data_IF_298340396535
#
_entry.id   IF_298340396535
#
_cell.length_a   1.000
_cell.length_b   1.000
_cell.length_c   1.000
_cell.angle_alpha   90.00
_cell.angle_beta   90.00
_cell.angle_gamma   90.00
#
_symmetry.space_group_name_H-M   'P 1'
#
loop_
_entity.id
_entity.type
_entity.pdbx_description
1 polymer ?
#
# COMPACT_ATOMS: atom_id res chain seq x y z
N UNK A 1 -16.17 6.78 -0.73
CA UNK A 1 -16.32 7.71 0.00
C UNK A 1 -15.45 8.81 0.23
N UNK A 2 -15.30 10.19 0.05
CA UNK A 2 -14.28 11.47 0.04
C UNK A 2 -14.09 11.23 1.97
N UNK A 3 -13.36 12.18 2.36
CA UNK A 3 -12.87 12.91 3.49
C UNK A 3 -14.09 13.30 4.03
N UNK A 4 -15.07 13.98 3.59
CA UNK A 4 -16.20 14.53 4.19
C UNK A 4 -17.18 13.59 4.35
N UNK A 5 -17.53 12.60 3.80
CA UNK A 5 -18.33 11.38 4.00
C UNK A 5 -18.10 10.83 5.11
N UNK A 6 -16.73 10.38 4.95
CA UNK A 6 -16.34 9.47 6.09
C UNK A 6 -16.51 10.45 7.39
N UNK A 7 -15.54 11.45 7.90
CA UNK A 7 -16.05 12.58 9.06
C UNK A 7 -17.41 11.83 9.76
N UNK A 8 -18.69 12.57 8.41
CA UNK A 8 -19.74 11.98 8.72
C UNK A 8 -20.72 10.64 9.49
N UNK A 9 -19.93 10.27 8.36
CA UNK A 9 -19.90 8.68 9.58
C UNK A 9 -19.42 8.21 10.53
N UNK A 10 -18.27 8.93 10.87
CA UNK A 10 -17.82 8.78 12.13
C UNK A 10 -18.58 9.17 13.34
N UNK A 11 -18.73 10.55 12.88
CA UNK A 11 -19.24 11.47 13.63
C UNK A 11 -21.13 10.91 13.60
N UNK A 12 -21.43 10.37 13.20
CA UNK A 12 -23.03 9.43 13.71
C UNK A 12 -22.60 8.13 14.46
N UNK A 13 -21.97 7.73 14.22
CA UNK A 13 -21.37 6.34 14.93
C UNK A 13 -20.89 6.31 16.20
N UNK A 14 -20.00 7.14 16.67
CA UNK A 14 -19.92 8.05 18.05
C UNK A 14 -21.00 8.42 18.33
N UNK A 15 -21.26 8.74 19.93
CA UNK A 15 -22.10 9.61 20.70
C UNK A 15 -22.02 11.08 21.03
N UNK A 16 -20.17 11.31 20.97
CA UNK A 16 -20.02 12.77 21.47
C UNK A 16 -19.87 13.52 19.95
N UNK A 17 -20.04 14.60 19.88
CA UNK A 17 -19.18 15.78 18.79
C UNK A 17 -17.65 15.56 18.66
N UNK A 18 -16.68 15.32 17.65
CA UNK A 18 -15.49 15.41 17.62
C UNK A 18 -15.44 16.54 16.45
N UNK A 19 -13.99 17.50 16.86
CA UNK A 19 -13.65 18.33 15.69
C UNK A 19 -13.42 17.06 14.00
N UNK A 20 -13.35 17.79 13.25
CA UNK A 20 -13.48 17.26 12.16
C UNK A 20 -11.37 16.87 12.07
N UNK A 21 -10.24 17.84 12.49
CA UNK A 21 -9.32 17.57 12.92
C UNK A 21 -8.83 15.92 13.61
N UNK A 22 -9.84 15.73 15.10
CA UNK A 22 -9.22 14.60 15.28
C UNK A 22 -9.92 13.33 14.68
N UNK A 23 -11.07 13.54 13.96
CA UNK A 23 -11.42 12.28 12.99
C UNK A 23 -10.72 12.28 11.79
N UNK A 24 -10.27 12.98 11.23
CA UNK A 24 -9.60 13.38 9.98
C UNK A 24 -7.81 12.68 10.52
N UNK A 25 -7.28 12.66 11.60
CA UNK A 25 -6.05 12.35 12.80
C UNK A 25 -6.65 11.03 12.66
N UNK A 26 -7.62 10.24 12.90
CA UNK A 26 -7.62 8.65 13.33
C UNK A 26 -7.85 8.11 11.81
N UNK A 27 -8.58 9.00 10.49
CA UNK A 27 -8.55 8.39 9.52
C UNK A 27 -7.73 8.31 8.94
N UNK A 28 -5.97 8.69 9.11
CA UNK A 28 -5.15 8.97 8.76
C UNK A 28 -4.09 8.02 9.45
N UNK A 29 -4.77 7.33 10.27
CA UNK A 29 -3.63 6.62 10.99
C UNK A 29 -4.32 5.20 10.23
N UNK A 30 -5.23 5.09 10.30
CA UNK A 30 -6.14 3.58 10.29
C UNK A 30 -5.62 3.80 8.51
N UNK A 31 -5.35 5.21 7.79
CA UNK A 31 -4.82 4.85 6.61
C UNK A 31 -2.87 3.80 6.79
N UNK A 32 -2.34 4.75 7.76
CA UNK A 32 -0.90 4.16 7.67
C UNK A 32 -1.07 2.54 8.33
N UNK A 33 -2.17 2.36 9.00
CA UNK A 33 -2.20 0.63 9.55
C UNK A 33 -2.63 -0.53 8.65
N UNK A 34 -3.48 0.07 7.62
CA UNK A 34 -3.69 -0.49 6.51
C UNK A 34 -2.71 -0.86 5.41
N UNK A 35 -1.85 0.13 5.12
CA UNK A 35 -0.47 -0.04 4.24
C UNK A 35 -0.88 -0.85 4.06
N UNK A 36 0.79 -2.02 4.94
CA UNK A 36 1.23 -3.26 4.92
C UNK A 36 0.28 -4.07 3.82
N UNK A 37 -0.91 -4.30 4.18
CA UNK A 37 -1.84 -5.11 3.89
C UNK A 37 -2.67 -4.54 2.39
N UNK A 38 -2.46 -3.00 2.46
CA UNK A 38 -2.94 -3.09 0.86
C UNK A 38 -2.30 -3.10 -0.27
N UNK A 39 -0.79 -3.44 0.01
CA UNK A 39 0.28 -3.68 -0.95
C UNK A 39 -0.32 -2.78 -2.35
N UNK A 40 -0.43 -1.46 -2.20
CA UNK A 40 -0.80 -0.77 -3.47
C UNK A 40 0.75 -0.68 -4.43
N UNK A 41 1.09 -1.23 -5.60
CA UNK A 41 1.72 -1.64 -6.51
C UNK A 41 2.66 -0.25 -6.69
N UNK A 42 3.78 0.17 -7.34
CA UNK A 42 3.45 1.03 -7.97
C UNK A 42 5.36 1.36 -9.04
N UNK A 43 6.19 2.02 -9.55
CA UNK A 43 7.37 1.46 -9.85
C UNK A 43 7.46 3.01 -10.16
N UNK A 44 9.13 3.46 -9.65
CA UNK A 44 9.88 4.59 -10.15
C UNK A 44 11.11 4.13 -10.99
N UNK A 45 11.18 5.21 -11.94
CA UNK A 45 13.05 4.94 -12.45
C UNK A 45 13.65 6.01 -12.07
N UNK A 46 14.89 5.14 -11.53
CA UNK A 46 15.63 6.35 -10.32
C UNK A 46 16.99 6.53 -10.94
N UNK A 47 17.29 7.90 -10.65
CA UNK A 47 18.72 8.12 -11.40
C UNK A 47 19.87 8.07 -10.48
N UNK A 48 21.41 8.23 -10.59
CA UNK A 48 22.06 8.33 -9.63
C UNK A 48 22.41 9.97 -9.00
N UNK A 49 22.41 10.03 -7.67
CA UNK A 49 22.29 9.35 -6.64
C UNK A 49 20.96 8.76 -6.26
N UNK A 50 20.70 7.40 -6.40
CA UNK A 50 19.13 6.55 -6.74
C UNK A 50 18.76 6.95 -5.08
N UNK A 51 18.04 8.51 -5.07
CA UNK A 51 16.68 8.41 -4.13
C UNK A 51 15.62 8.21 -4.28
N UNK A 52 14.88 6.86 -3.31
CA UNK A 52 13.87 6.48 -2.86
C UNK A 52 12.89 7.77 -3.16
N UNK A 53 11.71 7.45 -3.40
CA UNK A 53 10.15 8.10 -3.10
C UNK A 53 9.80 8.00 -1.78
N UNK A 54 9.46 8.92 -1.49
CA UNK A 54 8.94 9.35 0.22
C UNK A 54 7.74 8.49 0.61
N UNK A 55 7.52 7.71 -0.86
CA UNK A 55 5.89 6.69 0.11
C UNK A 55 6.26 5.46 -0.30
N UNK A 56 7.76 5.21 -0.26
CA UNK A 56 8.19 3.96 -0.63
C UNK A 56 7.62 3.10 0.88
N UNK A 57 7.17 2.46 1.15
CA UNK A 57 6.94 1.40 2.16
C UNK A 57 7.47 0.00 2.25
N UNK A 58 7.76 -0.38 1.31
CA UNK A 58 8.51 -1.56 0.98
C UNK A 58 8.85 -1.95 -0.43
N UNK A 59 9.98 -2.77 -0.69
CA UNK A 59 10.34 -2.58 -2.18
C UNK A 59 10.82 -4.33 -2.33
N UNK A 60 9.71 -4.24 -3.54
CA UNK A 60 9.26 -5.54 -4.18
C UNK A 60 10.74 -6.04 -5.19
N UNK A 61 11.23 -5.27 -6.09
CA UNK A 61 12.32 -5.66 -7.05
C UNK A 61 13.03 -4.34 -6.75
N UNK A 62 14.39 -4.53 -7.64
CA UNK A 62 15.13 -3.42 -7.80
C UNK A 62 15.78 -4.30 -9.54
N UNK A 63 15.84 -3.55 -10.68
CA UNK A 63 16.18 -3.92 -12.02
C UNK A 63 17.11 -3.12 -12.06
N UNK A 64 18.12 -3.15 -13.17
CA UNK A 64 18.83 -2.49 -14.24
C UNK A 64 19.18 -2.93 -15.59
N UNK A 65 18.54 -2.95 -16.34
CA UNK A 65 18.72 -3.50 -17.56
C UNK A 65 18.44 -5.09 -17.71
N UNK A 66 17.05 -5.42 -17.23
CA UNK A 66 16.67 -6.72 -17.38
C UNK A 66 17.56 -7.30 -16.12
N UNK A 67 18.76 -7.10 -15.50
CA UNK A 67 19.31 -8.05 -14.59
C UNK A 67 18.49 -7.18 -13.15
N UNK A 68 18.16 -8.03 -12.24
CA UNK A 68 17.60 -8.11 -10.98
C UNK A 68 18.15 -8.58 -9.66
N UNK A 69 18.49 -7.41 -9.04
CA UNK A 69 18.83 -7.10 -7.83
C UNK A 69 18.41 -7.49 -6.47
N UNK A 70 19.35 -8.80 -6.13
CA UNK A 70 18.65 -8.64 -4.70
C UNK A 70 19.05 -8.23 -3.21
N UNK A 71 18.21 -8.30 -2.13
CA UNK A 71 18.33 -6.96 -1.45
C UNK A 71 19.10 -7.63 -0.52
N UNK A 72 20.62 -7.00 -0.09
CA UNK A 72 22.08 -7.56 0.79
C UNK A 72 21.55 -6.65 1.79
N UNK A 73 22.23 -7.01 2.94
CA UNK A 73 22.73 -6.49 4.18
C UNK A 73 23.42 -5.46 4.13
N UNK A 74 23.35 -4.26 5.31
CA UNK A 74 24.06 -3.23 5.07
C UNK A 74 25.40 -3.89 5.69
N UNK A 75 26.83 -4.14 5.49
CA UNK A 75 27.73 -4.45 5.87
C UNK A 75 28.36 -5.48 4.87
N UNK A 76 27.45 -6.31 3.94
CA UNK A 76 28.27 -7.21 3.10
C UNK A 76 27.74 -6.55 1.48
N UNK A 77 28.59 -5.46 1.92
CA UNK A 77 29.46 -4.51 0.26
C UNK A 77 30.43 -5.64 -0.32
N UNK A 78 30.67 -6.81 -0.41
CA UNK A 78 31.20 -7.90 -1.06
C UNK A 78 30.06 -8.43 -2.11
N UNK A 79 28.57 -8.53 -1.61
CA UNK A 79 27.59 -9.62 -2.93
C UNK A 79 26.98 -8.41 -3.77
N UNK A 80 27.05 -9.32 -4.53
CA UNK A 80 26.26 -8.47 -5.74
C UNK A 80 24.60 -8.48 -5.51
N UNK A 81 24.34 -7.06 -5.16
CA UNK A 81 23.04 -7.04 -5.09
C UNK A 81 22.46 -5.35 -4.41
N UNK A 82 21.72 -5.10 -3.86
CA UNK A 82 21.37 -3.46 -3.21
C UNK A 82 20.99 -3.80 -1.48
N UNK A 83 21.58 -2.46 -1.40
CA UNK A 83 21.12 -2.06 0.31
C UNK A 83 20.36 -0.93 0.26
N UNK A 84 20.12 -0.47 1.36
CA UNK A 84 19.11 0.85 1.17
C UNK A 84 19.70 1.12 2.57
N UNK A 85 20.19 2.71 2.24
CA UNK A 85 20.48 3.17 3.76
C UNK A 85 19.96 4.87 4.24
N UNK A 86 19.11 4.87 4.90
CA UNK A 86 18.57 6.19 4.79
C UNK A 86 17.33 6.48 3.65
N UNK A 87 17.40 7.72 2.54
CA UNK A 87 16.41 7.23 1.82
C UNK A 87 17.35 6.78 0.56
N UNK A 88 18.38 6.21 0.54
CA UNK A 88 19.27 6.26 -0.68
C UNK A 88 19.47 4.30 -0.87
N UNK A 89 19.57 4.19 -2.38
CA UNK A 89 19.47 2.69 -2.43
C UNK A 89 21.25 3.02 -3.30
N UNK A 90 21.64 2.13 -2.68
CA UNK A 90 22.88 2.02 -3.18
C UNK A 90 23.24 0.39 -4.02
N UNK A 91 24.01 -0.05 -4.86
CA UNK A 91 23.94 -1.07 -6.29
C UNK A 91 24.98 -1.43 -6.36
N UNK A 92 25.65 -2.32 -5.68
CA UNK A 92 27.02 -2.88 -5.77
C UNK A 92 26.83 -3.93 -7.38
N UNK A 93 27.89 -3.76 -7.58
CA UNK A 93 28.07 -4.05 -9.29
C UNK A 93 27.44 -3.77 -10.04
N UNK A 94 26.59 -2.81 -10.34
CA UNK A 94 25.66 -1.69 -11.16
C UNK A 94 26.62 -0.48 -11.96
N UNK A 95 26.40 -0.23 -12.80
CA UNK A 95 26.74 1.27 -13.68
C UNK A 95 26.18 1.98 -13.04
N UNK A 96 26.54 3.27 -12.74
CA UNK A 96 25.57 4.42 -12.78
C UNK A 96 24.27 4.96 -13.39
N UNK A 97 23.55 3.60 -14.23
CA UNK A 97 22.76 3.29 -15.21
C UNK A 97 20.98 3.88 -14.59
N UNK A 98 20.38 4.66 -14.91
CA UNK A 98 18.76 4.44 -14.22
C UNK A 98 18.23 3.17 -13.98
N UNK A 99 18.19 2.80 -12.78
CA UNK A 99 17.39 1.40 -12.15
C UNK A 99 15.76 1.64 -12.67
N UNK A 100 15.02 0.81 -12.13
CA UNK A 100 13.51 0.48 -12.09
C UNK A 100 13.36 -0.47 -10.78
N UNK A 101 12.86 0.89 -10.16
CA UNK A 101 12.17 -0.05 -8.23
C UNK A 101 10.61 -0.29 -8.29
N UNK A 102 10.45 -1.35 -7.90
CA UNK A 102 9.00 -1.83 -8.04
C UNK A 102 8.58 -1.71 -6.40
N UNK A 103 7.81 -1.27 -5.96
CA UNK A 103 7.91 -1.08 -4.61
C UNK A 103 6.41 -1.17 -4.38
N UNK A 104 5.85 -1.57 -2.88
CA UNK A 104 4.61 -1.24 -2.17
C UNK A 104 4.66 0.40 -1.41
N UNK A 105 3.86 1.38 -1.80
CA UNK A 105 3.32 2.55 -1.53
C UNK A 105 2.82 2.51 -0.74
N UNK A 106 2.75 3.45 0.42
CA UNK A 106 2.28 4.22 1.48
C UNK A 106 0.97 4.90 0.94
N UNK A 107 -0.33 4.40 1.30
CA UNK A 107 -1.38 5.12 1.21
C UNK A 107 -1.18 6.80 1.35
N UNK A 108 -1.81 7.21 0.79
CA UNK A 108 -1.80 8.72 0.96
C UNK A 108 -2.51 9.86 1.78
N UNK A 109 -2.14 10.27 2.86
CA UNK A 109 -3.17 10.68 3.74
C UNK A 109 -4.51 11.67 3.27
N UNK A 110 -5.38 12.07 3.48
CA UNK A 110 -6.36 13.05 3.34
C UNK A 110 -6.28 14.05 4.41
N UNK A 111 -6.12 14.51 3.03
CA UNK A 111 -5.81 16.36 3.56
C UNK A 111 -6.68 17.25 3.06
N UNK A 112 -7.26 17.45 1.93
CA UNK A 112 -8.97 18.01 1.27
C UNK A 112 -10.34 17.08 1.70
N UNK A 113 -10.89 17.88 1.60
CA UNK A 113 -12.57 17.33 2.22
C UNK A 113 -12.89 15.93 1.18
N UNK A 114 -12.42 16.32 0.09
CA UNK A 114 -13.09 15.92 -1.09
C UNK A 114 -11.62 14.84 -1.70
N UNK A 115 -10.52 14.69 -0.96
CA UNK A 115 -9.79 13.18 -1.14
C UNK A 115 -10.49 12.03 -0.87
N UNK A 116 -10.22 10.82 -1.64
CA UNK A 116 -10.83 9.49 -1.73
C UNK A 116 -9.34 8.52 -1.03
N UNK A 117 -9.66 8.20 -0.21
CA UNK A 117 -8.76 7.04 0.19
C UNK A 117 -8.37 5.95 -1.02
N UNK A 118 -7.08 5.63 -1.01
CA UNK A 118 -6.49 4.99 -2.41
C UNK A 118 -6.95 3.30 -1.59
N UNK A 119 -7.58 2.83 -1.03
CA UNK A 119 -8.31 1.54 -0.33
C UNK A 119 -9.37 1.38 -1.49
N UNK A 120 -9.74 -0.48 -1.80
CA UNK A 120 -10.98 -0.40 -2.39
C UNK A 120 -12.24 0.21 -1.82
N UNK A 121 -13.48 0.69 -2.55
CA UNK A 121 -14.51 0.98 -2.19
C UNK A 121 -15.14 0.54 -0.78
N UNK A 122 -15.29 -0.93 -1.19
CA UNK A 122 -16.49 -1.80 -0.24
C UNK A 122 -15.58 -1.64 0.86
N UNK A 123 -14.19 -1.51 1.05
CA UNK A 123 -13.57 -0.99 2.33
C UNK A 123 -13.50 0.06 3.18
N UNK A 124 -13.72 1.07 2.72
CA UNK A 124 -13.85 2.09 3.29
C UNK A 124 -14.55 2.40 4.97
N UNK A 125 -15.24 1.05 5.08
CA UNK A 125 -15.34 1.23 6.71
C UNK A 125 -14.61 0.75 7.08
N UNK A 126 -13.40 0.18 6.87
CA UNK A 126 -12.27 0.15 7.57
C UNK A 126 -11.69 1.16 8.21
N UNK A 127 -11.94 2.35 8.11
CA UNK A 127 -11.58 3.87 8.30
C UNK A 127 -12.23 4.03 8.98
N UNK A 128 -13.50 3.71 8.85
CA UNK A 128 -14.58 4.52 9.72
C UNK A 128 -14.61 3.33 11.53
N UNK A 129 -14.71 2.30 11.31
CA UNK A 129 -14.36 1.11 12.39
C UNK A 129 -13.39 1.37 13.17
N UNK A 130 -12.26 1.65 12.52
CA UNK A 130 -11.08 1.85 13.42
C UNK A 130 -10.83 3.40 14.00
N UNK A 131 -11.84 4.41 13.42
CA UNK A 131 -11.65 5.89 13.97
C UNK A 131 -12.54 5.94 14.81
N UNK A 132 -14.13 5.03 14.97
CA UNK A 132 -14.72 5.36 16.01
C UNK A 132 -14.43 4.43 17.03
N UNK A 133 -13.37 3.51 16.86
CA UNK A 133 -13.21 2.58 17.80
C UNK A 133 -12.12 3.28 18.73
N UNK A 134 -11.44 4.39 18.18
CA UNK A 134 -10.03 4.79 19.07
C UNK A 134 -10.55 6.24 19.81
N UNK A 135 -11.95 6.33 19.07
CA UNK A 135 -12.83 7.92 19.77
C UNK A 135 -13.18 7.49 20.47
N UNK A 136 -14.05 5.77 20.76
CA UNK A 136 -14.39 5.40 21.87
C UNK A 136 -13.84 4.94 22.50
N UNK A 137 -12.72 4.43 22.83
CA UNK A 137 -11.80 3.96 23.94
C UNK A 137 -11.18 5.46 24.44
N UNK A 138 -11.23 6.84 24.03
CA UNK A 138 -10.63 8.02 24.72
C UNK A 138 -12.05 8.42 25.77
N UNK A 139 -13.06 8.61 25.09
CA UNK A 139 -13.75 8.63 26.25
C UNK A 139 -14.50 7.86 27.19
N UNK A 140 -14.07 6.58 27.29
CA UNK A 140 -13.92 5.65 28.35
C UNK A 140 -15.25 5.01 28.27
N UNK A 141 -16.11 4.76 27.62
CA UNK A 141 -17.34 4.27 27.10
C UNK A 141 -17.07 2.99 26.52
N UNK A 142 -16.59 1.74 27.70
CA UNK A 142 -16.00 0.73 27.63
C UNK A 142 -17.62 -0.44 27.81
N UNK A 143 -18.65 0.23 28.34
CA UNK A 143 -19.43 -0.67 28.88
C UNK A 143 -20.43 -1.16 27.79
N UNK A 144 -20.82 -0.84 26.33
CA UNK A 144 -22.00 -1.58 25.81
C UNK A 144 -21.83 -1.48 24.39
N UNK A 145 -21.00 -1.57 23.67
CA UNK A 145 -20.52 -1.66 22.48
C UNK A 145 -19.92 -2.83 21.80
N UNK A 146 -20.20 -3.71 21.05
CA UNK A 146 -19.65 -4.98 20.62
C UNK A 146 -18.28 -3.99 19.81
N UNK A 147 -16.82 -4.98 20.46
CA UNK A 147 -15.52 -3.78 20.18
C UNK A 147 -15.84 -3.54 18.58
N UNK A 148 -15.52 -2.49 18.50
CA UNK A 148 -15.44 -1.83 16.91
C UNK A 148 -14.00 -2.21 16.44
N UNK A 149 -13.17 -2.27 17.17
CA UNK A 149 -11.88 -2.89 17.19
C UNK A 149 -11.90 -4.15 16.69
N UNK A 150 -12.33 -4.90 17.38
CA UNK A 150 -12.68 -6.54 16.79
C UNK A 150 -13.21 -6.96 15.58
N UNK A 151 -14.45 -6.33 15.26
CA UNK A 151 -14.61 -5.67 13.44
C UNK A 151 -14.16 -5.24 13.14
N UNK A 152 -12.93 -4.81 13.30
CA UNK A 152 -11.91 -3.63 12.40
C UNK A 152 -10.98 -4.53 11.84
N UNK A 153 -10.37 -5.46 12.85
CA UNK A 153 -9.25 -6.58 12.78
C UNK A 153 -9.87 -7.72 11.85
N UNK A 154 -11.38 -8.34 11.99
CA UNK A 154 -11.98 -9.12 11.16
C UNK A 154 -12.48 -8.79 9.51
N UNK A 155 -12.66 -7.00 9.42
CA UNK A 155 -12.66 -6.76 8.55
C UNK A 155 -10.93 -6.38 7.28
N UNK A 156 -9.92 -6.21 8.24
CA UNK A 156 -8.41 -5.82 7.93
C UNK A 156 -8.10 -6.97 7.30
N UNK A 157 -8.92 -7.95 8.09
CA UNK A 157 -7.75 -10.00 7.18
C UNK A 157 -9.13 -9.94 6.52
N UNK A 158 -10.21 -9.68 6.04
CA UNK A 158 -11.26 -9.78 4.59
C UNK A 158 -10.41 -9.37 3.41
N UNK A 159 -9.78 -7.66 3.84
CA UNK A 159 -9.30 -7.21 2.60
C UNK A 159 -8.02 -7.66 2.25
N UNK A 160 -7.16 -8.03 3.93
CA UNK A 160 -6.04 -8.88 3.18
C UNK A 160 -5.81 -9.63 2.06
N UNK A 161 -7.17 -10.43 2.45
CA UNK A 161 -7.19 -12.08 1.47
C UNK A 161 -7.52 -11.37 0.26
N UNK A 162 -8.54 -10.36 -0.10
CA UNK A 162 -9.14 -9.78 -1.16
C UNK A 162 -8.27 -9.05 -1.67
N UNK A 163 -6.89 -8.43 -1.44
CA UNK A 163 -5.66 -8.22 -2.14
C UNK A 163 -5.29 -9.34 -2.42
N UNK A 164 -4.73 -10.44 -1.42
CA UNK A 164 -3.70 -11.18 -2.22
C UNK A 164 -4.58 -11.85 -3.41
N UNK A 165 -5.96 -12.09 -3.17
CA UNK A 165 -7.23 -13.00 -4.80
C UNK A 165 -6.67 -11.93 -5.77
N UNK A 166 -6.77 -10.98 -6.00
CA UNK A 166 -6.54 -9.84 -6.35
C UNK A 166 -4.70 -9.69 -7.76
N UNK A 167 -4.09 -10.01 -6.37
CA UNK A 167 -2.59 -10.10 -6.78
C UNK A 167 -2.54 -11.69 -7.42
N UNK A 168 -3.02 -12.57 -7.16
CA UNK A 168 -2.91 -14.10 -7.89
C UNK A 168 -3.52 -13.96 -8.97
N UNK A 169 -4.89 -13.56 -8.94
CA UNK A 169 -5.74 -13.34 -10.44
C UNK A 169 -5.17 -12.36 -11.65
N UNK A 170 -4.04 -11.53 -11.27
CA UNK A 170 -3.48 -10.67 -12.06
C UNK A 170 -1.99 -11.24 -12.65
N UNK A 171 -1.29 -12.42 -11.61
CA UNK A 171 -0.38 -12.99 -11.86
C UNK A 171 -1.00 -14.17 -12.73
N UNK A 172 -2.38 -14.63 -12.88
CA UNK A 172 -2.72 -15.86 -13.69
C UNK A 172 -3.01 -15.35 -14.92
N UNK A 173 -3.74 -14.37 -15.11
CA UNK A 173 -4.27 -13.34 -16.73
C UNK A 173 -2.83 -13.12 -17.21
N UNK A 174 -1.96 -12.92 -16.56
CA UNK A 174 -0.47 -12.69 -17.28
C UNK A 174 0.26 -13.71 -17.92
N UNK A 175 0.23 -14.94 -17.07
CA UNK A 175 0.74 -15.77 -17.36
C UNK A 175 -0.12 -16.82 -18.92
N UNK A 176 -1.51 -16.68 -18.91
CA UNK A 176 -2.39 -17.01 -20.03
C UNK A 176 -2.47 -16.18 -21.38
N UNK A 177 -1.80 -14.68 -21.04
CA UNK A 177 -1.79 -14.08 -22.13
C UNK A 177 -0.78 -14.32 -22.83
N UNK A 178 0.36 -14.78 -22.14
CA UNK A 178 2.02 -15.27 -22.73
C UNK A 178 1.91 -16.59 -23.20
N UNK A 179 1.00 -17.36 -22.77
CA UNK A 179 0.78 -18.62 -23.69
C UNK A 179 -0.15 -18.45 -24.99
N UNK A 180 -1.18 -17.76 -25.19
CA UNK A 180 -1.64 -17.28 -26.39
C UNK A 180 -1.00 -16.51 -27.10
N UNK A 181 0.18 -16.05 -26.97
CA UNK A 181 0.82 -15.63 -27.54
C UNK A 181 2.22 -16.22 -28.28
N UNK A 182 2.78 -17.24 -27.53
CA UNK A 182 3.25 -18.19 -28.24
C UNK A 182 2.57 -19.06 -29.49
N UNK A 183 1.22 -19.54 -29.04
CA UNK A 183 0.43 -20.69 -30.04
C UNK A 183 -0.05 -19.81 -30.86
N UNK A 184 0.64 -18.34 -31.07
CA UNK A 184 0.07 -18.02 -32.17
C UNK A 184 0.97 -18.64 -33.57
N UNK A 185 0.30 -18.94 -35.06
CA UNK A 185 1.44 -19.63 -36.18
C UNK A 185 1.64 -18.15 -36.64
N UNK A 186 3.17 -18.55 -36.80
CA UNK A 186 3.65 -16.91 -37.34
C UNK A 186 3.36 -17.48 -38.90
N UNK A 187 2.37 -16.90 -39.33
CA UNK A 187 2.08 -16.74 -41.06
C UNK A 187 3.62 -16.37 -41.39
N UNK A 188 4.06 -17.06 -42.23
CA UNK A 188 5.14 -16.73 -43.87
C UNK A 188 4.73 -15.99 -44.51
N UNK A 189 4.81 -15.08 -44.75
CA UNK A 189 3.92 -14.04 -45.75
C UNK A 189 5.17 -14.90 -47.15
N UNK A 190 4.58 -15.52 -48.20
CA UNK A 190 5.57 -15.53 -49.78
C UNK A 190 5.28 -14.29 -50.34
#
# INVERSE_FOLDING_TARGET
MNLQELILQVNRDVDDIFENGDIQHWLNRALDDITPIARIEKKATLTYPYKLPNDVQDIERVMQTNKVFPRIPVGEENQQGYWVWGNELMLQGGSQQPIEVYYYKKLSHLKGMEDVPEIDSPYHDLLILYAVGQLQFMDGDYADRPDRMQRYEQRRQQYAVFREKRKVKRSGVRMKTIHEYSDAPTFLAD
#
